data_IF_949728660187
#
_entry.id   IF_949728660187
#
_cell.length_a   1.000
_cell.length_b   1.000
_cell.length_c   1.000
_cell.angle_alpha   90.00
_cell.angle_beta   90.00
_cell.angle_gamma   90.00
#
_symmetry.space_group_name_H-M   'P 1'
#
loop_
_entity.id
_entity.type
_entity.pdbx_description
1 polymer ?
#
# COMPACT_ATOMS: atom_id res chain seq x y z
N UNK A 1 6.34 -23.20 -7.87
CA UNK A 1 7.64 -23.14 -7.26
C UNK A 1 7.76 -22.06 -6.46
N UNK A 2 8.01 -22.31 -5.15
CA UNK A 2 7.43 -21.61 -4.19
C UNK A 2 8.50 -20.40 -4.35
N UNK A 3 8.18 -19.10 -4.62
CA UNK A 3 9.05 -17.66 -3.98
C UNK A 3 9.03 -17.32 -3.03
N UNK A 4 9.59 -18.11 -1.77
CA UNK A 4 9.28 -17.95 -0.78
C UNK A 4 10.48 -19.09 0.04
N UNK A 5 11.10 -19.08 0.90
CA UNK A 5 12.25 -19.63 1.52
C UNK A 5 12.32 -19.91 3.24
N UNK A 6 12.39 -21.04 3.81
CA UNK A 6 12.82 -20.54 5.75
C UNK A 6 14.07 -20.77 5.70
N UNK A 7 14.45 -20.09 6.60
CA UNK A 7 15.97 -20.20 7.05
C UNK A 7 16.30 -20.63 8.51
N UNK A 8 15.23 -21.02 9.06
CA UNK A 8 15.41 -21.66 10.48
C UNK A 8 14.62 -20.24 11.77
N UNK A 9 15.00 -19.18 11.27
CA UNK A 9 14.58 -17.87 11.71
C UNK A 9 13.56 -16.84 11.42
N UNK A 10 12.97 -17.18 9.72
CA UNK A 10 12.12 -16.97 9.16
C UNK A 10 11.93 -17.00 7.54
N UNK A 11 10.89 -15.93 7.07
CA UNK A 11 10.57 -16.28 5.85
C UNK A 11 10.91 -15.51 4.66
N UNK A 12 11.79 -15.58 3.70
CA UNK A 12 12.09 -14.82 2.90
C UNK A 12 11.50 -14.79 1.44
N UNK A 13 11.06 -14.30 0.68
CA UNK A 13 10.16 -14.36 -0.16
C UNK A 13 10.60 -13.00 -1.63
N UNK A 14 10.59 -13.45 -2.63
CA UNK A 14 10.70 -12.94 -4.23
C UNK A 14 9.70 -12.28 -4.35
N UNK A 15 8.71 -12.47 -3.77
CA UNK A 15 6.79 -12.02 -4.75
C UNK A 15 6.89 -11.01 -5.03
N UNK A 16 6.21 -10.54 -5.92
CA UNK A 16 5.58 -9.11 -6.55
C UNK A 16 4.51 -8.87 -6.06
N UNK A 17 3.67 -8.05 -6.63
CA UNK A 17 2.48 -7.79 -6.66
C UNK A 17 1.33 -8.86 -6.69
N UNK A 18 -0.05 -8.64 -6.81
CA UNK A 18 -0.86 -10.14 -7.08
C UNK A 18 -0.64 -10.10 -8.40
N UNK A 19 -1.06 -11.40 -8.36
CA UNK A 19 -1.11 -11.90 -10.18
C UNK A 19 -2.19 -11.60 -10.68
N UNK A 20 -3.37 -11.36 -9.68
CA UNK A 20 -4.84 -11.34 -10.72
C UNK A 20 -4.43 -9.29 -10.89
N UNK A 21 -5.93 -9.31 -12.39
CA UNK A 21 -6.10 -7.84 -12.88
C UNK A 21 -6.83 -7.42 -11.43
N UNK A 22 -7.13 -6.21 -11.77
CA UNK A 22 -7.68 -5.32 -10.65
C UNK A 22 -9.35 -5.38 -10.96
N UNK A 23 -9.97 -6.19 -11.81
CA UNK A 23 -11.15 -6.39 -11.82
C UNK A 23 -11.79 -7.44 -11.09
N UNK A 24 -10.69 -8.55 -10.94
CA UNK A 24 -10.74 -9.86 -10.05
C UNK A 24 -10.82 -9.29 -8.77
N UNK A 25 -10.28 -8.54 -8.39
CA UNK A 25 -11.02 -7.92 -6.96
C UNK A 25 -12.24 -7.86 -6.56
N UNK A 26 -12.87 -7.44 -7.54
CA UNK A 26 -14.18 -7.16 -6.63
C UNK A 26 -15.01 -8.27 -6.71
N UNK A 27 -14.41 -9.71 -7.03
CA UNK A 27 -15.47 -10.93 -6.56
C UNK A 27 -14.33 -11.30 -5.35
N UNK A 28 -13.32 -10.97 -5.26
CA UNK A 28 -12.39 -11.35 -3.86
C UNK A 28 -13.01 -10.68 -2.87
N UNK A 29 -13.11 -9.49 -2.67
CA UNK A 29 -13.69 -8.63 -1.80
C UNK A 29 -15.13 -9.31 -1.88
N UNK A 30 -15.83 -9.34 -2.08
CA UNK A 30 -17.36 -9.92 -1.71
C UNK A 30 -17.03 -11.14 -1.30
N UNK A 31 -16.50 -12.07 -1.27
CA UNK A 31 -15.83 -13.47 -0.95
C UNK A 31 -15.28 -12.81 0.68
N UNK A 32 -14.35 -11.94 0.80
CA UNK A 32 -13.97 -11.34 2.04
C UNK A 32 -14.78 -10.67 3.09
N UNK A 33 -15.65 -10.24 2.76
CA UNK A 33 -16.49 -9.15 2.98
C UNK A 33 -17.95 -10.33 3.67
N UNK A 34 -17.85 -11.57 2.51
CA UNK A 34 -19.47 -12.48 2.91
C UNK A 34 -19.61 -12.99 4.47
N UNK A 35 -19.18 -12.74 5.62
CA UNK A 35 -19.31 -12.59 6.84
C UNK A 35 -18.96 -12.12 7.77
N UNK A 36 -19.26 -10.73 6.85
CA UNK A 36 -18.81 -9.39 7.54
C UNK A 36 -17.50 -8.84 7.73
N UNK A 37 -16.39 -9.60 7.07
CA UNK A 37 -15.29 -9.20 7.18
C UNK A 37 -14.82 -7.87 6.72
N UNK A 38 -13.74 -7.05 8.07
CA UNK A 38 -12.75 -5.83 7.23
C UNK A 38 -12.33 -5.95 6.28
N UNK A 39 -12.34 -5.54 4.92
CA UNK A 39 -11.05 -5.42 3.96
C UNK A 39 -10.63 -4.33 3.82
N UNK A 40 -9.32 -4.03 4.00
CA UNK A 40 -8.29 -3.07 3.87
C UNK A 40 -7.36 -3.47 2.48
N UNK A 41 -8.23 -2.89 1.26
CA UNK A 41 -7.10 -3.14 -0.01
C UNK A 41 -5.63 -2.50 -0.13
N UNK A 42 -5.07 -3.21 -0.17
CA UNK A 42 -3.31 -3.14 -0.04
C UNK A 42 -2.98 -2.45 -1.59
N UNK A 43 -2.87 -1.56 -2.24
CA UNK A 43 -2.58 -1.20 -3.41
C UNK A 43 -0.74 -0.48 -3.26
N UNK A 44 -0.62 -0.51 -4.59
CA UNK A 44 0.69 0.26 -5.41
C UNK A 44 0.98 0.44 -6.49
N UNK A 45 1.09 1.76 -7.04
CA UNK A 45 1.71 2.30 -8.02
C UNK A 45 2.74 3.11 -8.60
N UNK A 46 2.94 3.78 -9.29
CA UNK A 46 4.16 4.58 -9.74
C UNK A 46 4.06 6.04 -9.53
N UNK A 47 3.11 6.37 -9.58
CA UNK A 47 2.12 7.72 -9.63
C UNK A 47 0.98 8.16 -9.41
N UNK A 48 0.74 9.34 -8.73
CA UNK A 48 -0.68 10.30 -7.74
C UNK A 48 -1.74 9.32 -8.32
N UNK A 49 -1.66 9.50 -10.02
CA UNK A 49 -2.98 9.35 -10.37
C UNK A 49 -3.51 8.13 -10.18
N UNK A 50 -2.39 6.79 -10.80
CA UNK A 50 -2.82 5.82 -10.39
C UNK A 50 -2.88 4.81 -9.36
N UNK A 51 -2.53 5.49 -8.34
CA UNK A 51 -2.75 4.74 -6.85
C UNK A 51 -4.41 5.26 -6.66
N UNK A 52 -4.53 6.38 -7.12
CA UNK A 52 -5.97 7.33 -6.77
C UNK A 52 -6.90 6.71 -7.83
N UNK A 53 -6.37 6.08 -8.81
CA UNK A 53 -7.77 5.31 -9.44
C UNK A 53 -7.56 3.94 -9.14
N UNK A 54 -6.76 3.19 -8.21
CA UNK A 54 -7.21 2.07 -7.79
C UNK A 54 -8.19 2.17 -6.71
N UNK A 55 -7.52 3.41 -6.04
CA UNK A 55 -7.88 3.79 -4.71
C UNK A 55 -9.77 3.57 -4.85
N UNK A 56 -9.85 4.86 -5.64
CA UNK A 56 -11.23 4.89 -6.19
C UNK A 56 -11.87 3.35 -6.89
N UNK A 57 -11.14 2.51 -7.16
CA UNK A 57 -12.10 1.08 -7.78
C UNK A 57 -12.48 0.16 -6.69
N UNK A 58 -11.31 0.64 -6.03
CA UNK A 58 -11.23 -0.89 -4.69
C UNK A 58 -12.30 -0.16 -3.78
N UNK A 59 -12.58 1.13 -3.41
CA UNK A 59 -13.85 1.47 -2.81
C UNK A 59 -14.85 1.50 -3.19
N UNK A 60 -14.92 1.58 -4.60
CA UNK A 60 -16.41 0.89 -5.02
C UNK A 60 -16.63 -0.27 -5.36
N UNK A 61 -15.93 -1.24 -5.07
CA UNK A 61 -15.71 -2.99 -5.13
C UNK A 61 -15.65 -2.92 -3.78
N UNK A 62 -16.39 -2.51 -2.42
CA UNK A 62 -16.45 -2.33 -0.95
C UNK A 62 -15.42 -2.38 -0.10
N UNK A 63 -14.14 -1.89 -0.40
CA UNK A 63 -13.57 -1.67 0.66
C UNK A 63 -13.46 -0.55 1.84
N UNK A 64 -13.45 -1.27 2.98
CA UNK A 64 -13.17 -0.46 3.88
C UNK A 64 -12.27 0.47 4.73
N UNK A 65 -11.08 -0.03 3.90
CA UNK A 65 -10.37 1.43 3.63
C UNK A 65 -8.92 1.03 2.73
N UNK A 66 -8.28 1.94 2.81
CA UNK A 66 -6.87 1.76 1.69
C UNK A 66 -5.98 1.92 2.42
N UNK A 67 -4.66 0.42 2.16
CA UNK A 67 -3.65 0.74 2.30
C UNK A 67 -2.86 0.89 1.11
N UNK A 68 -1.81 2.35 1.09
CA UNK A 68 -1.34 2.36 0.29
C UNK A 68 0.59 2.01 0.56
N UNK A 69 1.17 0.84 -0.04
CA UNK A 69 1.99 0.31 -0.41
C UNK A 69 3.11 1.12 -1.01
N UNK A 70 4.22 1.99 -0.09
CA UNK A 70 5.15 2.74 -0.78
C UNK A 70 6.51 1.84 -1.51
N UNK A 71 6.12 0.43 -1.28
CA UNK A 71 7.44 -0.70 -1.45
C UNK A 71 7.35 -0.95 -3.50
N UNK A 72 8.56 -1.06 -4.31
CA UNK A 72 8.66 -1.89 -4.93
C UNK A 72 9.48 -2.92 -4.11
N UNK A 73 8.97 -4.14 -5.18
CA UNK A 73 9.63 -5.55 -4.63
C UNK A 73 11.02 -5.50 -4.99
N UNK A 74 11.63 -4.88 -5.78
CA UNK A 74 12.69 -5.30 -6.59
C UNK A 74 12.77 -3.90 -7.88
N UNK A 75 14.37 -2.91 -7.64
CA UNK A 75 14.73 -2.31 -8.56
C UNK A 75 14.81 -0.83 -7.37
N UNK A 76 16.69 -0.40 -8.17
CA UNK A 76 17.38 0.52 -7.01
C UNK A 76 16.84 1.78 -7.52
N UNK A 77 15.89 2.18 -8.37
CA UNK A 77 14.83 3.47 -8.60
C UNK A 77 13.62 3.55 -7.82
N UNK A 78 12.94 3.04 -7.14
CA UNK A 78 11.89 3.47 -5.87
C UNK A 78 11.78 3.61 -5.00
N UNK A 79 12.62 3.09 -4.10
CA UNK A 79 13.28 3.38 -3.11
C UNK A 79 13.13 4.75 -2.47
N UNK A 80 13.50 5.42 -3.59
CA UNK A 80 14.39 6.79 -3.29
C UNK A 80 13.15 7.76 -3.44
N UNK A 81 12.19 7.75 -4.49
CA UNK A 81 10.86 8.38 -4.03
C UNK A 81 9.98 8.32 -3.01
N UNK A 82 10.38 7.06 -2.08
CA UNK A 82 9.38 6.97 -1.17
C UNK A 82 9.79 7.42 0.61
N UNK A 83 11.19 7.43 0.20
CA UNK A 83 12.26 8.43 1.05
C UNK A 83 11.92 10.24 0.64
N UNK A 84 11.06 10.28 -0.49
CA UNK A 84 10.40 12.13 -0.88
C UNK A 84 9.68 12.46 0.16
N UNK A 85 9.53 12.92 1.19
CA UNK A 85 8.22 13.48 2.04
C UNK A 85 7.55 14.34 1.38
N UNK A 86 7.94 14.93 0.03
CA UNK A 86 7.27 15.58 -0.58
C UNK A 86 6.36 14.35 -1.91
N UNK A 87 6.82 13.96 -2.25
CA UNK A 87 5.96 12.61 -3.02
C UNK A 87 5.42 12.04 -2.34
N UNK A 88 5.91 11.34 -1.32
CA UNK A 88 4.53 10.85 -0.32
C UNK A 88 3.38 11.70 0.20
N UNK A 89 3.93 12.43 0.62
CA UNK A 89 2.75 14.03 1.31
C UNK A 89 1.66 14.05 -0.55
N UNK A 90 2.49 14.33 -1.93
CA UNK A 90 1.52 14.27 -2.54
C UNK A 90 0.20 12.92 -3.08
N UNK A 91 1.06 11.72 -3.31
CA UNK A 91 0.66 10.52 -2.94
C UNK A 91 -0.44 10.36 -2.20
N UNK A 92 -0.29 10.65 -0.99
CA UNK A 92 -1.36 10.55 0.03
C UNK A 92 -2.56 11.19 0.30
N UNK A 93 -1.92 12.81 -0.17
CA UNK A 93 -2.98 13.69 -0.22
C UNK A 93 -3.75 13.77 -1.24
N UNK A 94 -3.68 13.27 -2.57
CA UNK A 94 -4.35 13.16 -3.58
C UNK A 94 -5.28 11.57 -3.62
N UNK A 95 -4.63 10.71 -3.07
CA UNK A 95 -5.98 9.13 -2.50
C UNK A 95 -6.79 10.19 -1.66
N UNK A 96 -6.19 10.82 -0.39
CA UNK A 96 -7.53 10.77 0.39
C UNK A 96 -8.30 12.52 0.29
N UNK A 97 -7.97 13.13 -1.06
CA UNK A 97 -9.02 14.07 -1.84
C UNK A 97 -10.11 13.14 -1.90
N UNK A 98 -10.14 11.91 -2.90
CA UNK A 98 -10.37 10.96 -3.51
C UNK A 98 -11.44 9.78 -3.52
N UNK A 99 -11.09 9.72 -2.41
CA UNK A 99 -12.00 8.37 -1.17
C UNK A 99 -12.54 8.96 -0.41
N UNK A 100 -13.83 8.54 0.32
CA UNK A 100 -14.42 8.57 1.25
C UNK A 100 -14.23 7.99 2.75
N UNK A 101 -13.47 6.68 2.40
CA UNK A 101 -13.10 5.19 3.31
C UNK A 101 -11.54 6.00 4.05
N UNK A 102 -11.11 5.37 4.77
CA UNK A 102 -10.21 5.94 5.93
C UNK A 102 -8.79 5.42 5.06
N UNK A 103 -7.29 5.99 4.98
CA UNK A 103 -6.46 5.77 4.07
C UNK A 103 -4.95 5.67 5.15
N UNK A 104 -4.84 4.38 4.95
CA UNK A 104 -3.45 4.37 5.77
C UNK A 104 -2.14 3.97 4.54
N UNK A 105 -0.87 4.67 5.13
CA UNK A 105 0.24 4.55 4.80
C UNK A 105 1.27 3.16 4.91
N UNK A 106 1.93 2.35 4.44
CA UNK A 106 2.97 1.41 4.31
C UNK A 106 4.06 1.69 4.62
N UNK A 107 5.13 1.71 5.77
CA UNK A 107 6.51 2.24 5.32
C UNK A 107 7.60 0.92 5.77
N UNK A 108 8.32 0.98 4.37
CA UNK A 108 9.58 0.18 4.76
C UNK A 108 10.30 0.97 5.99
N UNK A 109 11.21 -0.16 6.14
CA UNK A 109 12.16 0.19 7.49
C UNK A 109 13.44 0.83 6.58
N UNK A 110 13.43 0.50 5.56
CA UNK A 110 14.37 1.23 4.09
C UNK A 110 14.39 2.66 3.99
N UNK A 111 13.83 3.25 4.83
CA UNK A 111 13.23 4.98 4.47
C UNK A 111 14.40 5.73 5.61
N UNK A 112 15.10 6.80 5.06
CA UNK A 112 15.85 7.85 5.60
C UNK A 112 15.61 8.39 7.06
N UNK A 113 14.35 8.66 6.94
CA UNK A 113 13.95 9.49 8.66
C UNK A 113 12.55 8.86 8.19
N UNK A 114 11.95 7.68 8.97
CA UNK A 114 10.46 7.03 9.25
C UNK A 114 9.28 8.37 9.88
N UNK A 115 9.93 8.98 10.96
CA UNK A 115 9.54 9.93 11.75
C UNK A 115 9.25 11.39 10.70
N UNK A 116 9.86 11.54 9.82
CA UNK A 116 9.63 12.55 8.75
C UNK A 116 8.57 12.05 7.29
N UNK A 117 8.48 10.96 6.88
CA UNK A 117 7.78 10.17 5.81
C UNK A 117 6.17 10.13 6.91
N UNK A 118 6.01 9.60 8.07
CA UNK A 118 5.20 9.62 8.97
C UNK A 118 4.26 10.55 9.25
N UNK A 119 5.46 12.24 9.36
CA UNK A 119 4.80 12.98 9.29
C UNK A 119 4.01 13.72 8.08
N UNK A 120 4.61 13.63 6.95
CA UNK A 120 4.39 13.87 5.53
C UNK A 120 3.03 13.05 5.16
N UNK A 121 2.88 12.07 5.48
CA UNK A 121 1.51 10.90 5.44
C UNK A 121 0.78 11.45 6.37
N UNK A 122 0.69 11.79 7.24
CA UNK A 122 -0.54 12.44 8.57
C UNK A 122 -0.99 13.87 8.12
N UNK A 123 0.42 14.60 7.58
CA UNK A 123 -0.31 16.21 6.78
C UNK A 123 -1.11 16.02 5.83
N UNK A 124 -0.46 15.09 4.90
CA UNK A 124 -1.71 14.60 3.72
C UNK A 124 -2.88 14.16 4.14
N UNK A 125 -3.02 13.87 5.19
CA UNK A 125 -4.25 13.05 5.40
C UNK A 125 -4.65 11.82 6.35
N UNK A 126 -3.38 11.38 6.22
CA UNK A 126 -3.32 9.54 6.26
C UNK A 126 -4.05 9.23 7.57
N UNK A 127 -4.99 8.52 7.96
CA UNK A 127 -5.70 7.89 8.88
C UNK A 127 -4.74 6.66 9.72
N UNK A 128 -3.85 6.14 9.30
CA UNK A 128 -3.26 5.54 10.05
C UNK A 128 -1.75 5.05 9.19
N UNK A 129 -0.70 4.83 10.04
CA UNK A 129 0.44 4.24 9.70
C UNK A 129 0.74 2.89 9.98
N UNK A 130 0.78 1.77 8.81
CA UNK A 130 1.03 0.58 8.68
C UNK A 130 2.55 0.02 8.64
N UNK A 131 3.27 -0.08 9.65
CA UNK A 131 4.80 -0.26 9.96
C UNK A 131 4.93 -1.83 10.67
N UNK A 132 5.85 -2.32 10.44
CA UNK A 132 7.14 -2.27 9.23
C UNK A 132 6.60 -3.33 7.92
N UNK A 133 7.15 -3.02 6.51
CA UNK A 133 7.16 -3.72 5.31
C UNK A 133 8.63 -5.11 6.12
N UNK A 134 8.55 -5.45 4.57
CA UNK A 134 9.78 -6.74 4.88
C UNK A 134 11.03 -6.40 5.00
N UNK A 135 12.20 -7.12 5.76
CA UNK A 135 13.66 -6.72 6.35
C UNK A 135 14.56 -7.65 5.00
N UNK A 136 14.87 -6.46 4.61
CA UNK A 136 16.17 -6.86 3.25
C UNK A 136 17.41 -7.20 4.06
#
# INVERSE_FOLDING_TARGET
SEQVAYNGQGLQNIRFYSRFQLERWQEELKIAKSDGGIVIASISGHSPSEVTYLAKKLEKYGADAIEISLSCPLGEGVEVPCSDTNFVYEIVKDVVKNVKIPVMVKLSQHVNNISEVSKAAKKAGASAISAINTIR
#
